data_IF_570025638853
#
_entry.id   IF_570025638853
#
_cell.length_a   1.000
_cell.length_b   1.000
_cell.length_c   1.000
_cell.angle_alpha   90.00
_cell.angle_beta   90.00
_cell.angle_gamma   90.00
#
_symmetry.space_group_name_H-M   'P 1'
#
loop_
_entity.id
_entity.type
_entity.pdbx_description
1 polymer ?
#
# COMPACT_ATOMS: atom_id res chain seq x y z
N UNK A 1 -0.78 0.14 -14.74
CA UNK A 1 -2.23 0.78 -13.73
C UNK A 1 -1.53 0.29 -12.64
N UNK A 2 -1.57 1.00 -11.47
CA UNK A 2 -1.16 0.13 -10.33
C UNK A 2 -2.27 -0.40 -9.09
N UNK A 3 -1.99 -1.49 -8.78
CA UNK A 3 -3.23 -2.17 -8.34
C UNK A 3 -2.52 -2.33 -6.10
N UNK A 4 -3.43 -2.32 -5.06
CA UNK A 4 -2.93 -2.92 -4.53
C UNK A 4 -3.68 -4.20 -4.16
N UNK A 5 -3.05 -5.06 -4.10
CA UNK A 5 -3.26 -6.47 -3.95
C UNK A 5 -3.24 -7.16 -2.37
N UNK A 6 -4.05 -7.56 -1.76
CA UNK A 6 -4.52 -8.29 -0.17
C UNK A 6 -4.21 -9.61 -0.56
N UNK A 7 -3.31 -10.14 -0.45
CA UNK A 7 -3.22 -11.96 -0.49
C UNK A 7 -3.28 -12.60 0.80
N UNK A 8 -4.11 -13.03 0.77
CA UNK A 8 -4.30 -14.14 2.19
C UNK A 8 -4.02 -15.40 1.91
N UNK A 9 -3.57 -16.41 2.08
CA UNK A 9 -3.00 -17.66 2.45
C UNK A 9 -3.80 -19.04 3.27
N UNK A 10 -4.43 -19.70 2.59
CA UNK A 10 -4.88 -20.77 3.60
C UNK A 10 -4.28 -22.24 2.81
N UNK A 11 -3.42 -22.75 3.59
CA UNK A 11 -2.75 -24.09 3.86
C UNK A 11 -3.48 -24.79 4.09
N UNK A 12 -4.18 -25.97 2.83
CA UNK A 12 -4.87 -27.16 3.44
C UNK A 12 -4.61 -27.74 4.04
N UNK A 13 -5.59 -28.30 5.43
CA UNK A 13 -4.89 -29.25 6.70
C UNK A 13 -4.33 -30.55 6.00
N UNK A 14 -3.46 -31.08 7.02
CA UNK A 14 -2.43 -32.23 6.35
C UNK A 14 -1.50 -31.84 4.89
N UNK A 15 -1.55 -31.13 5.12
CA UNK A 15 0.03 -30.59 3.34
C UNK A 15 1.31 -30.77 4.52
N UNK A 16 1.72 -31.67 4.27
CA UNK A 16 3.24 -31.92 4.54
C UNK A 16 3.64 -30.28 4.68
N UNK A 17 4.48 -30.23 5.43
CA UNK A 17 5.99 -28.97 5.40
C UNK A 17 6.87 -29.06 4.78
N UNK A 18 7.02 -30.00 4.24
CA UNK A 18 8.36 -29.64 3.27
C UNK A 18 7.40 -29.50 1.75
N UNK A 19 6.17 -30.28 1.34
CA UNK A 19 5.26 -29.15 0.28
C UNK A 19 4.95 -27.87 0.79
N UNK A 20 5.24 -27.30 1.46
CA UNK A 20 4.91 -25.65 1.65
C UNK A 20 5.83 -25.04 1.79
N UNK A 21 7.08 -25.38 2.28
CA UNK A 21 8.42 -25.13 1.74
C UNK A 21 8.89 -24.81 0.37
N UNK A 22 8.46 -25.90 -0.29
CA UNK A 22 8.85 -25.95 -1.74
C UNK A 22 7.81 -25.14 -2.00
N UNK A 23 6.72 -24.97 -2.43
CA UNK A 23 5.93 -23.84 -2.71
C UNK A 23 6.41 -22.65 -2.40
N UNK A 24 7.01 -22.07 -0.88
CA UNK A 24 7.53 -21.16 -0.86
C UNK A 24 8.74 -20.35 -1.34
N UNK A 25 9.44 -21.35 -1.71
CA UNK A 25 10.88 -21.43 -2.27
C UNK A 25 10.14 -21.00 -3.74
N UNK A 26 9.69 -21.69 -4.80
CA UNK A 26 9.26 -21.35 -6.05
C UNK A 26 8.65 -19.92 -5.87
N UNK A 27 7.74 -19.66 -4.90
CA UNK A 27 6.94 -17.96 -4.92
C UNK A 27 7.87 -17.13 -4.84
N UNK A 28 9.25 -17.28 -4.06
CA UNK A 28 10.25 -16.26 -3.82
C UNK A 28 11.01 -16.03 -5.14
N UNK A 29 11.08 -17.22 -5.63
CA UNK A 29 11.76 -17.23 -7.20
C UNK A 29 10.76 -16.34 -7.90
N UNK A 30 9.33 -16.47 -8.22
CA UNK A 30 8.21 -15.80 -8.75
C UNK A 30 8.21 -14.56 -8.71
N UNK A 31 8.23 -13.97 -7.39
CA UNK A 31 8.53 -12.59 -6.76
C UNK A 31 9.46 -12.02 -7.32
N UNK A 32 11.02 -12.75 -7.55
CA UNK A 32 12.16 -12.28 -7.62
C UNK A 32 11.82 -11.54 -9.50
N UNK A 33 11.38 -12.40 -10.28
CA UNK A 33 10.94 -12.45 -11.76
C UNK A 33 10.40 -11.55 -11.81
N UNK A 34 8.78 -11.22 -11.01
CA UNK A 34 8.08 -10.09 -11.09
C UNK A 34 8.48 -8.95 -10.89
N UNK A 35 9.12 -8.77 -9.65
CA UNK A 35 9.86 -7.33 -9.79
C UNK A 35 10.58 -6.79 -10.86
N UNK A 36 11.69 -7.73 -11.36
CA UNK A 36 12.52 -7.72 -12.55
C UNK A 36 12.06 -7.29 -13.40
N UNK A 37 10.74 -7.72 -13.95
CA UNK A 37 9.78 -7.12 -14.69
C UNK A 37 8.62 -6.12 -14.57
N UNK A 38 9.12 -5.41 -13.30
CA UNK A 38 8.43 -4.24 -13.18
C UNK A 38 6.93 -4.88 -12.60
N UNK A 39 6.35 -5.86 -12.53
CA UNK A 39 5.07 -6.31 -12.35
C UNK A 39 5.03 -6.37 -10.77
N UNK A 40 5.98 -6.67 -9.70
CA UNK A 40 5.71 -6.32 -8.55
C UNK A 40 6.59 -5.24 -8.27
N UNK A 41 6.44 -4.42 -7.32
CA UNK A 41 6.82 -3.12 -7.26
C UNK A 41 6.95 -2.94 -5.84
N UNK A 42 5.77 -3.31 -4.73
CA UNK A 42 6.61 -3.39 -3.11
C UNK A 42 5.60 -4.81 -2.80
N UNK A 43 6.48 -4.95 -1.63
CA UNK A 43 5.82 -6.26 -1.04
C UNK A 43 5.55 -6.16 0.62
N UNK A 44 4.37 -6.11 1.35
CA UNK A 44 5.12 -5.80 2.79
C UNK A 44 3.79 -7.53 3.31
N UNK A 45 4.27 -7.01 4.84
CA UNK A 45 3.57 -7.87 6.00
C UNK A 45 2.59 -6.99 7.10
N UNK A 46 1.01 -6.77 7.23
CA UNK A 46 0.41 -6.47 7.25
C UNK A 46 0.69 -6.84 9.25
N UNK A 47 0.13 -6.34 10.39
CA UNK A 47 0.33 -6.86 11.38
C UNK A 47 -0.96 -8.57 11.57
N UNK A 48 -0.16 -9.68 11.84
CA UNK A 48 -0.66 -10.95 11.96
C UNK A 48 -1.17 -11.39 13.23
N UNK A 49 -2.33 -12.14 12.99
CA UNK A 49 -2.78 -12.84 14.17
C UNK A 49 -1.80 -13.96 13.90
N UNK A 50 -1.62 -14.78 14.78
CA UNK A 50 -1.28 -16.05 14.89
C UNK A 50 -2.04 -16.87 14.27
N UNK A 51 -0.89 -17.83 13.07
CA UNK A 51 -1.84 -18.70 12.68
C UNK A 51 -2.87 -18.23 10.88
N UNK A 52 -2.70 -16.25 10.99
CA UNK A 52 -2.68 -15.97 9.76
C UNK A 52 -1.27 -16.09 8.51
N UNK A 53 -1.56 -16.10 7.50
CA UNK A 53 -0.80 -15.96 6.77
C UNK A 53 -1.38 -14.69 5.77
N UNK A 54 -0.89 -13.43 5.55
CA UNK A 54 -1.44 -12.35 4.79
C UNK A 54 -0.32 -11.55 4.54
N UNK A 55 -0.14 -11.01 3.27
CA UNK A 55 1.00 -10.12 2.30
C UNK A 55 -0.31 -9.21 1.57
N UNK A 56 0.46 -7.85 1.73
CA UNK A 56 0.18 -6.64 0.58
C UNK A 56 1.52 -6.65 -0.42
N UNK A 57 0.89 -6.49 -1.83
CA UNK A 57 1.30 -6.46 -2.86
C UNK A 57 0.98 -5.01 -3.59
N UNK A 58 1.93 -3.97 -4.26
CA UNK A 58 1.39 -3.04 -4.71
C UNK A 58 2.25 -3.51 -6.27
N UNK A 59 1.45 -4.07 -7.01
CA UNK A 59 1.79 -5.04 -8.78
C UNK A 59 1.66 -3.42 -9.67
N UNK A 60 2.03 -3.85 -10.79
CA UNK A 60 1.87 -2.43 -12.12
C UNK A 60 1.62 -3.37 -13.06
N UNK A 61 0.49 -3.55 -13.71
CA UNK A 61 0.30 -3.93 -15.02
C UNK A 61 -0.47 -3.27 -16.01
N UNK A 62 -0.44 -3.29 -17.26
CA UNK A 62 -1.67 -2.53 -18.24
C UNK A 62 -3.22 -2.42 -17.97
N UNK A 63 -3.29 -3.71 -17.13
CA UNK A 63 -5.12 -3.28 -17.09
C UNK A 63 -5.20 -4.84 -16.06
N UNK A 64 -6.19 -5.61 -15.77
CA UNK A 64 -7.16 -6.41 -15.23
C UNK A 64 -6.43 -7.19 -15.19
N UNK A 65 -6.55 -7.75 -16.74
CA UNK A 65 -6.11 -9.01 -17.44
C UNK A 65 -4.87 -9.69 -17.03
N UNK A 66 -3.82 -8.65 -17.34
CA UNK A 66 -2.66 -9.03 -17.43
C UNK A 66 -2.19 -9.22 -15.82
N UNK A 67 -2.81 -8.20 -14.72
CA UNK A 67 -2.85 -8.21 -13.83
C UNK A 67 -3.31 -9.79 -13.13
N UNK A 68 -4.14 -10.61 -13.58
CA UNK A 68 -4.64 -11.79 -13.33
C UNK A 68 -3.78 -13.04 -13.85
N UNK A 69 -3.46 -12.39 -14.92
CA UNK A 69 -2.00 -13.62 -15.54
C UNK A 69 -0.90 -13.52 -14.41
N UNK A 70 -0.28 -12.19 -14.41
CA UNK A 70 0.51 -12.00 -12.90
C UNK A 70 0.27 -12.60 -11.94
N UNK A 71 -0.66 -12.35 -11.06
CA UNK A 71 -1.37 -13.39 -9.93
C UNK A 71 -1.29 -14.99 -10.10
N UNK A 72 -1.76 -15.40 -11.10
CA UNK A 72 -1.76 -17.07 -11.62
C UNK A 72 -0.82 -17.42 -11.70
N UNK A 73 -0.15 -17.00 -12.01
CA UNK A 73 1.80 -16.89 -12.35
C UNK A 73 2.38 -17.55 -10.86
N UNK A 74 2.04 -17.18 -9.92
CA UNK A 74 2.83 -16.80 -8.80
C UNK A 74 2.47 -18.74 -7.99
N UNK A 75 3.45 -19.45 -7.00
CA UNK A 75 3.00 -20.55 -6.49
C UNK A 75 2.12 -20.31 -5.55
N UNK A 76 2.06 -19.20 -4.82
CA UNK A 76 0.56 -19.80 -3.59
C UNK A 76 -0.76 -19.85 -3.77
N UNK A 77 -0.61 -19.11 -5.41
CA UNK A 77 -1.92 -18.90 -5.60
C UNK A 77 -2.72 -20.26 -5.63
N UNK A 78 -2.85 -21.14 -5.62
CA UNK A 78 -3.33 -22.49 -5.09
C UNK A 78 -4.15 -22.94 -4.09
N UNK A 79 -3.05 -21.61 -3.11
CA UNK A 79 -4.07 -21.74 -1.51
C UNK A 79 -3.93 -20.42 -1.20
N UNK A 80 -4.54 -19.17 -2.25
CA UNK A 80 -4.56 -17.94 -1.49
C UNK A 80 -6.16 -17.42 -2.78
N UNK A 81 -6.54 -16.74 -1.88
CA UNK A 81 -7.24 -15.92 -1.93
C UNK A 81 -6.62 -14.50 -1.90
N UNK A 82 -7.10 -13.72 -3.14
CA UNK A 82 -6.49 -12.50 -3.80
C UNK A 82 -7.87 -11.28 -3.52
N UNK A 83 -7.63 -10.25 -3.08
CA UNK A 83 -8.62 -9.00 -3.16
C UNK A 83 -7.95 -7.97 -4.04
N UNK A 84 -8.61 -7.45 -5.13
CA UNK A 84 -7.85 -6.24 -5.60
C UNK A 84 -8.09 -5.06 -5.57
N UNK A 85 -7.49 -3.98 -5.57
CA UNK A 85 -8.04 -2.43 -5.07
C UNK A 85 -7.07 -2.09 -6.45
N UNK A 86 -7.78 -1.37 -7.18
CA UNK A 86 -6.90 -0.33 -8.48
C UNK A 86 -7.16 0.88 -8.02
N UNK A 87 -5.41 1.10 -7.80
CA UNK A 87 -4.90 2.62 -7.45
C UNK A 87 -5.02 3.36 -8.83
N UNK A 88 -6.10 4.56 -8.45
CA UNK A 88 -5.65 6.08 -9.51
C UNK A 88 -4.88 6.50 -9.17
N UNK A 89 -3.72 7.59 -9.97
CA UNK A 89 -3.00 8.51 -9.82
C UNK A 89 -4.02 9.50 -8.68
N UNK A 90 -3.14 10.15 -8.05
CA UNK A 90 -3.25 11.57 -6.80
C UNK A 90 -2.77 12.40 -7.63
N UNK A 91 -3.26 13.87 -7.94
CA UNK A 91 -2.82 14.73 -8.16
C UNK A 91 -1.82 15.48 -7.60
N UNK A 92 -1.72 14.63 -5.95
CA UNK A 92 -0.77 15.16 -5.09
C UNK A 92 0.23 14.18 -4.72
N UNK A 93 0.49 13.07 -5.21
CA UNK A 93 1.28 11.97 -5.38
C UNK A 93 2.81 12.37 -5.84
N UNK A 94 3.58 12.32 -4.90
CA UNK A 94 5.19 12.77 -5.12
C UNK A 94 5.76 11.52 -6.02
N UNK A 95 6.16 12.05 -7.10
CA UNK A 95 6.59 11.68 -8.41
C UNK A 95 7.92 10.81 -7.95
N UNK A 96 8.82 11.32 -6.65
CA UNK A 96 10.01 10.27 -6.43
C UNK A 96 9.79 11.18 -4.47
N UNK A 97 10.02 10.22 -3.45
CA UNK A 97 10.06 10.40 -2.32
C UNK A 97 10.95 9.79 -2.33
N UNK A 98 12.41 10.96 -1.38
CA UNK A 98 13.54 10.16 -0.47
C UNK A 98 12.70 8.95 0.60
N UNK A 99 13.53 7.25 0.35
CA UNK A 99 13.07 7.08 1.53
C UNK A 99 14.45 7.16 2.52
N UNK A 100 13.22 7.34 3.80
CA UNK A 100 13.91 7.57 5.46
C UNK A 100 14.18 6.57 5.81
N UNK A 101 15.28 5.96 6.98
CA UNK A 101 15.17 4.80 7.50
C UNK A 101 13.60 5.26 8.62
N UNK A 102 13.19 3.82 8.75
CA UNK A 102 11.66 4.09 9.55
C UNK A 102 10.96 2.56 9.23
N UNK A 103 9.60 2.91 9.87
CA UNK A 103 8.41 2.33 9.75
C UNK A 103 7.48 2.66 8.43
N UNK A 104 7.18 1.81 7.47
CA UNK A 104 6.15 2.18 6.34
C UNK A 104 4.93 1.88 7.16
N UNK A 105 4.06 2.68 6.66
CA UNK A 105 1.78 2.96 7.24
C UNK A 105 1.36 2.82 5.91
N UNK A 106 0.76 2.02 6.00
CA UNK A 106 -0.30 2.38 4.81
C UNK A 106 -1.43 2.92 5.48
N UNK A 107 -2.49 4.16 4.49
CA UNK A 107 -3.37 4.78 5.14
C UNK A 107 -4.33 5.06 4.40
N UNK A 108 -5.61 4.35 4.62
CA UNK A 108 -6.73 4.63 3.87
C UNK A 108 -7.61 5.99 4.51
N UNK A 109 -7.65 6.64 3.84
CA UNK A 109 -8.23 8.22 4.07
C UNK A 109 -9.76 8.40 3.37
N UNK A 110 -10.94 8.44 4.13
CA UNK A 110 -12.22 8.62 3.39
C UNK A 110 -12.50 10.02 4.41
N UNK A 111 -12.70 11.05 2.88
CA UNK A 111 -13.06 12.68 2.89
C UNK A 111 -14.46 13.05 3.07
N UNK A 112 -14.72 13.89 4.16
CA UNK A 112 -16.39 14.31 4.41
C UNK A 112 -16.45 15.51 4.77
N UNK A 113 -16.92 16.33 3.87
CA UNK A 113 -16.79 17.60 4.00
C UNK A 113 -18.00 18.05 4.21
N UNK A 114 -18.47 18.98 5.63
CA UNK A 114 -19.67 19.01 6.17
C UNK A 114 -20.65 20.03 5.53
N UNK A 115 -21.97 19.15 5.62
CA UNK A 115 -22.69 20.24 4.92
C UNK A 115 -22.76 21.55 4.70
N UNK A 116 -22.95 22.34 4.30
CA UNK A 116 -22.94 23.89 4.04
C UNK A 116 -21.78 24.76 3.92
N UNK A 117 -20.15 23.91 3.96
CA UNK A 117 -19.23 24.57 4.09
C UNK A 117 -19.31 25.44 2.67
N UNK A 118 -18.69 26.27 2.96
CA UNK A 118 -18.57 27.08 1.26
C UNK A 118 -17.47 26.79 0.55
N UNK A 119 -17.57 26.83 -0.75
CA UNK A 119 -16.78 26.68 -1.72
C UNK A 119 -15.18 26.79 -1.52
N UNK A 120 -15.22 28.53 -1.24
CA UNK A 120 -13.81 28.84 -1.13
C UNK A 120 -13.14 28.17 0.41
N UNK A 121 -14.24 28.11 1.46
CA UNK A 121 -13.07 27.50 2.82
C UNK A 121 -12.89 25.88 2.16
N UNK A 122 -13.62 25.13 1.52
CA UNK A 122 -13.35 23.86 0.40
C UNK A 122 -11.90 23.65 -0.57
N UNK A 123 -11.60 25.07 -1.33
CA UNK A 123 -11.05 25.10 -2.10
C UNK A 123 -9.59 25.79 -1.44
N UNK A 124 -9.53 26.67 -0.51
CA UNK A 124 -8.36 27.09 0.37
C UNK A 124 -7.80 26.06 1.32
N UNK A 125 -9.22 25.34 2.08
CA UNK A 125 -8.43 23.93 2.35
C UNK A 125 -7.48 22.91 1.95
N UNK A 126 -8.27 22.30 0.96
CA UNK A 126 -7.15 21.69 -0.24
C UNK A 126 -6.21 22.23 -0.89
N UNK A 127 -6.08 23.63 -1.30
CA UNK A 127 -4.48 24.05 -1.39
C UNK A 127 -3.82 23.56 -0.53
N UNK A 128 -4.26 24.14 0.64
CA UNK A 128 -3.26 23.96 1.95
C UNK A 128 -2.85 22.68 2.64
N UNK A 129 -4.07 21.42 2.35
CA UNK A 129 -3.95 19.86 2.15
C UNK A 129 -2.51 19.80 1.26
N UNK A 130 -2.31 20.43 -0.36
CA UNK A 130 -1.79 19.92 -1.32
C UNK A 130 0.07 20.74 -0.80
N UNK A 131 -0.06 21.72 0.19
CA UNK A 131 1.24 22.31 0.25
C UNK A 131 1.76 21.49 1.06
N UNK A 132 0.70 21.11 2.61
CA UNK A 132 1.38 20.16 3.38
C UNK A 132 1.86 19.15 2.92
N UNK A 133 1.40 18.29 2.14
CA UNK A 133 1.58 17.03 1.74
C UNK A 133 3.00 16.94 0.90
N UNK A 134 3.10 17.61 0.12
CA UNK A 134 4.62 18.38 -0.84
C UNK A 134 5.71 18.43 0.77
N UNK A 135 4.92 19.06 1.91
CA UNK A 135 6.56 19.76 2.70
C UNK A 135 6.47 17.98 2.81
N UNK A 136 5.99 17.02 3.44
CA UNK A 136 6.21 15.57 3.65
C UNK A 136 6.56 14.87 2.92
N UNK A 137 6.50 15.27 1.55
CA UNK A 137 6.68 14.35 0.86
C UNK A 137 8.64 14.74 0.66
N UNK A 138 8.83 16.54 0.63
CA UNK A 138 10.29 16.62 0.48
C UNK A 138 10.77 15.94 1.84
N UNK A 139 9.90 15.74 2.90
CA UNK A 139 10.80 15.35 3.89
C UNK A 139 10.98 13.71 4.20
N UNK A 140 10.50 12.78 2.98
CA UNK A 140 10.46 11.88 3.09
C UNK A 140 9.90 10.99 3.97
N UNK A 141 8.66 11.61 4.27
CA UNK A 141 7.36 11.30 5.40
C UNK A 141 6.15 10.86 4.48
N UNK A 142 5.95 11.42 3.52
CA UNK A 142 4.76 10.75 2.11
C UNK A 142 5.75 10.08 1.22
N UNK A 143 5.14 8.94 0.86
CA UNK A 143 6.23 8.37 -0.25
C UNK A 143 5.30 8.09 -1.63
N UNK A 144 3.94 7.42 -1.14
CA UNK A 144 3.26 7.49 -2.44
C UNK A 144 1.20 8.13 -2.13
N UNK A 145 0.59 8.33 -3.20
CA UNK A 145 -0.34 8.78 -2.45
C UNK A 145 -1.34 8.18 -3.86
N UNK A 146 -2.64 7.34 -4.12
CA UNK A 146 -3.70 7.18 -4.75
C UNK A 146 -5.00 7.72 -4.50
N UNK A 147 -5.41 7.61 -5.70
CA UNK A 147 -7.13 7.29 -5.47
C UNK A 147 -7.78 6.34 -5.34
N UNK A 148 -8.46 5.81 -4.35
CA UNK A 148 -9.39 4.40 -4.60
C UNK A 148 -10.42 4.41 -5.05
N UNK A 149 -10.89 2.93 -5.16
CA UNK A 149 -12.23 3.32 -6.14
C UNK A 149 -13.28 4.02 -4.53
N UNK A 150 -14.61 4.64 -5.60
CA UNK A 150 -15.58 5.22 -4.51
C UNK A 150 -15.34 6.84 -4.43
N UNK A 151 -16.24 7.72 -3.76
CA UNK A 151 -15.55 9.20 -4.19
C UNK A 151 -15.15 9.32 -2.68
N UNK A 152 -13.61 10.57 -2.94
CA UNK A 152 -13.56 10.94 -1.95
C UNK A 152 -12.57 10.14 -1.00
N UNK A 153 -11.80 9.10 -1.31
CA UNK A 153 -11.16 7.74 -0.96
C UNK A 153 -9.51 8.36 -1.07
N UNK A 154 -8.73 7.62 -0.70
CA UNK A 154 -7.83 8.04 -1.02
C UNK A 154 -6.78 7.08 0.11
N UNK A 155 -5.73 6.66 -0.65
CA UNK A 155 -4.63 5.46 0.07
C UNK A 155 -3.18 5.84 -0.27
N UNK A 156 -2.61 6.37 1.36
CA UNK A 156 -1.32 7.18 1.30
C UNK A 156 -0.28 5.86 1.99
N UNK A 157 0.92 5.67 1.48
CA UNK A 157 2.08 5.23 1.97
C UNK A 157 3.04 5.91 2.65
N UNK A 158 3.64 5.67 3.73
CA UNK A 158 4.18 6.74 4.57
C UNK A 158 5.32 6.35 4.94
N UNK A 159 6.41 6.87 5.41
CA UNK A 159 7.29 6.64 6.78
C UNK A 159 7.44 7.55 7.87
N UNK A 160 8.10 6.44 8.71
CA UNK A 160 7.73 7.65 10.43
C UNK A 160 8.54 6.20 11.16
N UNK A 161 9.53 7.43 11.93
CA UNK A 161 10.17 6.42 13.00
C UNK A 161 9.57 6.22 14.10
N UNK A 162 7.93 6.44 14.34
CA UNK A 162 6.90 5.57 15.12
C UNK A 162 5.64 6.02 15.18
N UNK A 163 4.90 5.25 15.43
CA UNK A 163 3.43 5.06 15.77
C UNK A 163 2.76 7.02 16.00
N UNK A 164 3.41 7.19 16.61
CA UNK A 164 3.23 8.27 17.45
C UNK A 164 3.36 10.21 16.37
N UNK A 165 4.58 9.29 15.77
CA UNK A 165 5.20 10.63 14.75
C UNK A 165 4.22 10.63 13.45
N UNK A 166 3.50 9.08 13.40
CA UNK A 166 2.72 9.10 12.31
C UNK A 166 1.16 9.79 12.19
N UNK A 167 1.22 9.50 13.75
CA UNK A 167 -0.31 10.21 14.14
C UNK A 167 0.04 11.46 14.34
N UNK A 168 0.99 12.35 14.70
CA UNK A 168 0.97 13.65 14.66
C UNK A 168 1.29 14.19 12.97
N UNK A 169 1.37 13.72 12.27
CA UNK A 169 2.44 13.83 10.84
C UNK A 169 0.43 14.07 10.45
N UNK A 170 -0.27 12.96 10.26
CA UNK A 170 -1.85 12.82 10.25
C UNK A 170 -2.47 14.09 10.76
N UNK A 171 -2.51 14.58 12.05
CA UNK A 171 -3.36 15.51 12.81
C UNK A 171 -2.85 16.61 12.36
N UNK A 172 -1.23 16.84 11.31
CA UNK A 172 -1.06 18.01 11.30
C UNK A 172 -1.54 18.61 9.42
N UNK A 173 -2.32 17.47 8.87
CA UNK A 173 -3.35 17.71 7.73
C UNK A 173 -4.50 18.86 7.83
N UNK A 174 -4.28 20.14 7.43
CA UNK A 174 -5.51 20.61 7.36
C UNK A 174 -6.41 19.71 6.71
N UNK A 175 -6.64 18.61 6.18
CA UNK A 175 -8.11 18.62 5.75
C UNK A 175 -8.27 17.05 7.14
N UNK A 176 -7.30 17.33 8.25
CA UNK A 176 -8.34 16.09 9.01
C UNK A 176 -9.07 15.92 10.06
N UNK A 177 -10.13 17.02 10.22
CA UNK A 177 -11.62 17.60 10.46
C UNK A 177 -12.13 16.65 9.88
N UNK A 178 -12.21 16.73 8.36
CA UNK A 178 -12.80 15.67 7.51
C UNK A 178 -12.55 14.70 7.15
N UNK A 179 -11.48 13.73 7.90
CA UNK A 179 -11.24 12.63 7.13
C UNK A 179 -11.37 11.98 8.28
N UNK A 180 -12.00 10.53 7.90
CA UNK A 180 -11.95 9.41 8.36
C UNK A 180 -10.42 8.85 8.10
N UNK A 181 -9.70 8.21 8.98
CA UNK A 181 -7.93 7.30 8.83
C UNK A 181 -7.83 6.57 8.98
N UNK A 182 -7.81 5.23 8.46
CA UNK A 182 -7.44 3.94 9.42
C UNK A 182 -5.49 3.69 8.42
N UNK A 183 -5.01 3.11 9.71
CA UNK A 183 -3.32 3.23 9.89
C UNK A 183 -3.29 1.82 9.91
N UNK A 184 -2.30 1.31 9.42
CA UNK A 184 -1.89 0.21 9.21
C UNK A 184 -0.28 0.08 9.17
N UNK A 185 0.41 -0.30 10.20
CA UNK A 185 2.09 -0.28 10.58
C UNK A 185 2.32 -1.91 9.32
N UNK A 186 3.22 -1.24 8.56
CA UNK A 186 3.59 -2.35 7.74
C UNK A 186 5.19 -2.73 8.00
N UNK A 187 5.72 -4.24 7.84
CA UNK A 187 6.94 -4.95 7.97
C UNK A 187 7.25 -5.41 6.64
N UNK A 188 8.15 -5.40 6.21
CA UNK A 188 8.89 -5.94 5.18
C UNK A 188 8.70 -7.43 5.04
N UNK A 189 8.26 -7.57 3.39
CA UNK A 189 8.58 -9.18 3.17
C UNK A 189 9.54 -9.35 2.95
N UNK A 190 10.47 -10.71 3.18
CA UNK A 190 12.14 -10.98 2.84
C UNK A 190 11.90 -10.73 0.78
N UNK A 191 10.66 -11.01 0.06
CA UNK A 191 10.72 -11.17 -0.82
C UNK A 191 10.38 -9.54 -1.34
N UNK A 192 10.39 -8.32 -0.76
CA UNK A 192 10.12 -6.54 -0.69
C UNK A 192 11.08 -6.64 -2.14
N UNK A 193 10.74 -6.13 -3.56
CA UNK A 193 11.93 -5.41 -4.34
C UNK A 193 12.60 -4.78 -3.84
N UNK A 194 12.36 -3.71 -2.73
CA UNK A 194 12.78 -2.70 -2.09
C UNK A 194 14.08 -3.41 -1.39
N UNK A 195 14.07 -4.65 -0.89
CA UNK A 195 15.67 -5.38 -0.06
C UNK A 195 16.39 -5.64 -1.62
N UNK A 196 16.49 -5.30 -2.75
CA UNK A 196 17.29 -6.41 -3.72
C UNK A 196 18.29 -5.02 -4.17
N UNK A 197 17.20 -3.76 -4.31
CA UNK A 197 17.96 -2.15 -4.34
C UNK A 197 18.95 -1.61 -3.72
N UNK A 198 19.41 -2.51 -2.23
CA UNK A 198 20.06 -1.29 -1.62
C UNK A 198 21.05 -2.58 -1.74
#
# INVERSE_FOLDING_TARGET
>A
MEYLVTMTTHVPDGTPDQAVDEVRVREAARSRELAAAGHLVRLWRPPLRPGEWRSLGLFAAADDGQLEEVLASMPLRVWRTDEVTPLAPHPNDPALAPVNAGTEFLTTFTISVPEGTPAQVVDDTEAREARRANKLAGQGHLLRLWRLPGRSRALGLWNAGSPAEMQAMLKSLPMDPWMTVETTPLSQHPSDPALIIA
#
